data_IF_947061320232
#
_entry.id   IF_947061320232
#
_cell.length_a   1.000
_cell.length_b   1.000
_cell.length_c   1.000
_cell.angle_alpha   90.00
_cell.angle_beta   90.00
_cell.angle_gamma   90.00
#
_symmetry.space_group_name_H-M   'P 1'
#
loop_
_entity.id
_entity.type
_entity.pdbx_description
1 polymer ?
#
# COMPACT_ATOMS: atom_id res chain seq x y z
N UNK A 1 8.44 -7.99 5.05
CA UNK A 1 8.41 -6.39 4.77
C UNK A 1 7.09 -6.10 5.71
N UNK A 2 7.29 -5.58 6.56
CA UNK A 2 5.92 -5.06 7.83
C UNK A 2 5.36 -4.39 7.67
N UNK A 3 5.85 -3.09 7.15
CA UNK A 3 5.22 -1.91 6.58
C UNK A 3 6.19 -1.34 5.18
N UNK A 4 5.55 -0.86 4.35
CA UNK A 4 5.83 -0.02 3.43
C UNK A 4 4.87 0.68 2.87
N UNK A 5 4.95 2.11 2.31
CA UNK A 5 3.70 2.75 2.04
C UNK A 5 4.63 4.16 1.22
N UNK A 6 3.51 4.63 0.81
CA UNK A 6 3.77 6.58 0.49
C UNK A 6 2.55 7.38 0.66
N UNK A 7 3.01 8.40 1.32
CA UNK A 7 1.94 9.51 1.48
C UNK A 7 1.95 10.42 0.49
N UNK A 8 0.91 10.74 -0.36
CA UNK A 8 0.24 11.51 -2.02
C UNK A 8 -1.05 11.33 -1.97
N UNK A 9 -1.10 12.39 -2.10
CA UNK A 9 -2.69 12.69 -2.80
C UNK A 9 -3.10 12.11 -3.94
N UNK A 10 -2.02 11.92 -5.26
CA UNK A 10 -2.63 11.55 -6.68
C UNK A 10 -1.72 10.05 -6.11
N UNK A 11 -2.85 9.09 -6.50
CA UNK A 11 -3.03 7.75 -6.15
C UNK A 11 -2.32 6.96 -7.66
N UNK A 12 -2.02 7.38 -8.60
CA UNK A 12 -1.15 7.34 -9.78
C UNK A 12 0.15 6.30 -9.07
N UNK A 13 0.60 7.56 -7.98
CA UNK A 13 2.26 7.52 -7.45
C UNK A 13 2.32 6.22 -6.71
N UNK A 14 1.26 5.97 -6.03
CA UNK A 14 0.69 4.96 -4.73
C UNK A 14 0.78 3.89 -5.49
N UNK A 15 -0.16 3.42 -7.01
CA UNK A 15 0.26 2.60 -7.86
C UNK A 15 1.25 2.33 -8.73
N UNK A 16 2.45 3.64 -8.44
CA UNK A 16 3.75 2.90 -9.28
C UNK A 16 4.32 2.54 -8.04
N UNK A 17 4.71 3.24 -6.76
CA UNK A 17 5.24 2.72 -5.71
C UNK A 17 4.54 0.97 -5.27
N UNK A 18 3.18 0.83 -5.05
CA UNK A 18 3.51 -0.56 -4.81
C UNK A 18 3.92 -1.38 -5.93
N UNK A 19 4.00 -1.31 -7.22
CA UNK A 19 4.81 -2.38 -8.27
C UNK A 19 5.97 -2.17 -8.00
N UNK A 20 6.97 -1.00 -7.74
CA UNK A 20 8.43 -0.74 -7.81
C UNK A 20 8.68 -1.94 -6.79
N UNK A 21 7.73 -1.19 -5.18
CA UNK A 21 8.20 -1.88 -3.44
C UNK A 21 7.79 -3.97 -3.74
N UNK A 22 6.89 -4.22 -4.65
CA UNK A 22 6.73 -5.80 -4.87
C UNK A 22 7.81 -6.22 -5.80
N UNK A 23 7.96 -5.93 -6.77
CA UNK A 23 9.06 -5.85 -7.65
C UNK A 23 10.24 -6.32 -6.85
N UNK A 24 10.79 -5.05 -6.14
CA UNK A 24 11.93 -5.24 -5.32
C UNK A 24 11.84 -6.84 -4.18
N UNK A 25 10.70 -6.81 -3.59
CA UNK A 25 10.58 -7.72 -2.59
C UNK A 25 10.68 -9.02 -3.26
N UNK A 26 10.05 -8.87 -4.51
CA UNK A 26 10.28 -10.29 -5.77
C UNK A 26 11.94 -10.80 -6.50
N UNK A 27 12.19 -9.83 -6.48
CA UNK A 27 13.71 -9.47 -6.46
C UNK A 27 14.96 -10.29 -5.55
N UNK A 28 14.28 -9.47 -4.37
CA UNK A 28 15.38 -10.31 -2.60
C UNK A 28 14.78 -11.72 -2.78
N UNK A 29 13.54 -12.43 -3.03
CA UNK A 29 13.40 -13.30 -2.48
C UNK A 29 13.95 -14.21 -4.25
N UNK A 30 14.23 -13.78 -5.14
CA UNK A 30 14.91 -14.45 -6.23
C UNK A 30 16.80 -14.68 -5.75
N UNK A 31 16.92 -13.38 -5.26
CA UNK A 31 18.68 -13.89 -4.56
C UNK A 31 18.36 -14.87 -3.65
N UNK A 32 17.61 -15.76 -2.95
CA UNK A 32 17.73 -16.52 -1.92
C UNK A 32 17.48 -15.55 -0.33
N UNK A 33 16.94 -14.56 -0.51
CA UNK A 33 16.62 -14.21 0.69
C UNK A 33 15.42 -14.44 1.10
N UNK A 34 15.20 -15.39 2.35
CA UNK A 34 13.74 -15.64 2.98
C UNK A 34 12.81 -15.09 3.30
N UNK A 35 12.38 -14.33 2.29
CA UNK A 35 11.58 -12.91 2.64
C UNK A 35 9.55 -14.05 2.62
N UNK A 36 9.58 -13.89 3.53
CA UNK A 36 8.07 -14.13 4.02
C UNK A 36 6.85 -13.81 3.68
N UNK A 37 7.06 -12.59 3.22
CA UNK A 37 5.78 -11.51 2.83
C UNK A 37 5.86 -10.00 2.55
N UNK A 38 4.51 -9.52 2.33
CA UNK A 38 4.85 -8.09 2.23
C UNK A 38 3.67 -7.86 3.04
N UNK A 39 3.45 -6.35 3.75
CA UNK A 39 2.03 -5.67 4.10
C UNK A 39 1.94 -4.12 3.89
N UNK A 40 1.12 -3.81 2.79
CA UNK A 40 1.48 -2.72 2.41
C UNK A 40 0.81 -1.52 3.89
N UNK A 41 1.57 -0.26 4.13
CA UNK A 41 1.04 0.11 5.00
C UNK A 41 0.60 1.82 4.19
N UNK A 42 -0.77 1.53 4.29
CA UNK A 42 -1.94 1.13 4.92
C UNK A 42 -3.11 0.86 3.89
N UNK A 43 -3.96 -0.12 5.11
CA UNK A 43 -5.45 -0.59 4.22
C UNK A 43 -6.33 0.74 4.02
N UNK A 44 -6.41 1.80 5.26
CA UNK A 44 -7.04 2.88 5.48
C UNK A 44 -6.02 4.17 5.85
N UNK A 45 -6.78 5.19 5.01
CA UNK A 45 -6.10 6.10 5.81
C UNK A 45 -6.48 6.57 6.93
N UNK A 46 -5.20 6.58 8.00
CA UNK A 46 -5.16 7.12 9.44
C UNK A 46 -4.48 8.13 10.08
N UNK A 47 -4.51 8.17 11.04
CA UNK A 47 -4.30 8.98 12.10
C UNK A 47 -2.48 9.06 11.90
N UNK A 48 -2.11 9.96 10.95
CA UNK A 48 -0.29 10.00 10.76
C UNK A 48 0.41 11.30 12.08
N UNK A 49 0.56 10.24 13.69
CA UNK A 49 1.55 11.50 14.49
C UNK A 49 1.07 12.78 13.96
N UNK A 50 2.20 13.58 14.52
CA UNK A 50 1.84 14.79 14.36
C UNK A 50 1.60 15.60 13.20
N UNK A 51 1.79 14.51 12.40
CA UNK A 51 0.78 15.70 11.14
C UNK A 51 -0.56 14.90 10.63
N UNK A 52 -1.28 14.48 12.15
CA UNK A 52 -2.73 14.05 12.11
C UNK A 52 -3.23 13.49 10.31
N UNK A 53 -4.28 13.78 10.30
CA UNK A 53 -5.15 13.34 8.99
C UNK A 53 -4.67 14.21 7.63
N UNK A 54 -3.49 15.18 7.85
CA UNK A 54 -3.23 15.12 6.57
C UNK A 54 -2.32 14.32 5.80
N UNK A 55 -1.66 13.27 6.00
CA UNK A 55 -1.01 12.43 5.16
C UNK A 55 -1.73 11.33 4.63
N UNK A 56 -2.23 11.19 3.99
CA UNK A 56 -2.84 10.28 3.40
C UNK A 56 -2.22 8.88 2.85
N UNK A 57 -1.76 7.19 3.62
CA UNK A 57 -0.94 6.48 3.20
C UNK A 57 -2.19 5.36 2.32
N UNK A 58 -3.15 5.30 3.04
CA UNK A 58 -4.04 4.39 2.65
C UNK A 58 -4.50 3.41 1.26
N UNK A 59 -4.42 2.45 1.04
CA UNK A 59 -5.32 1.81 -0.05
C UNK A 59 -6.45 2.14 -0.46
N UNK A 60 -7.39 2.96 0.69
CA UNK A 60 -8.95 3.10 1.23
C UNK A 60 -8.56 4.61 1.80
N UNK A 61 -9.31 5.48 1.18
CA UNK A 61 -9.59 7.02 1.39
C UNK A 61 -10.58 6.66 2.39
N UNK A 62 -11.22 7.46 3.88
CA UNK A 62 -11.23 7.80 4.58
C UNK A 62 -11.92 8.64 5.17
N UNK A 63 -12.92 9.48 4.72
CA UNK A 63 -13.79 10.65 4.92
C UNK A 63 -14.18 10.37 6.78
N UNK A 64 -13.28 11.29 7.52
CA UNK A 64 -13.38 11.22 9.26
C UNK A 64 -14.61 11.69 9.59
N UNK A 65 -15.33 12.59 8.82
CA UNK A 65 -16.90 12.97 9.50
C UNK A 65 -17.86 12.13 9.13
N UNK A 66 -17.66 11.50 8.49
CA UNK A 66 -18.84 9.78 8.13
C UNK A 66 -18.45 8.96 8.44
N UNK A 67 -16.98 8.48 8.53
CA UNK A 67 -16.46 7.11 8.36
C UNK A 67 -16.70 6.32 7.06
N UNK A 68 -17.21 6.82 5.90
CA UNK A 68 -17.46 6.60 5.13
C UNK A 68 -15.88 6.35 4.30
N UNK A 69 -15.74 4.92 3.65
CA UNK A 69 -14.45 4.11 2.90
C UNK A 69 -14.76 3.89 1.44
N UNK A 70 -13.35 4.53 0.83
CA UNK A 70 -13.74 4.91 -0.98
C UNK A 70 -12.32 4.17 -1.14
N UNK A 71 -12.05 2.98 -1.53
CA UNK A 71 -11.20 2.50 -2.57
C UNK A 71 -10.43 2.95 -3.44
N UNK A 72 -9.33 3.26 -3.20
CA UNK A 72 -8.69 3.78 -4.44
C UNK A 72 -8.00 2.94 -5.69
N UNK A 73 -7.91 3.24 -6.38
CA UNK A 73 -6.94 2.24 -7.94
C UNK A 73 -6.53 1.26 -7.51
N UNK A 74 -5.18 1.98 -6.40
CA UNK A 74 -3.93 1.13 -5.56
C UNK A 74 -4.79 0.12 -5.12
N UNK A 75 -5.62 -0.09 -4.27
CA UNK A 75 -6.03 -1.54 -3.88
C UNK A 75 -6.19 -2.02 -4.71
N UNK A 76 -6.98 -1.67 -5.67
CA UNK A 76 -7.18 -2.87 -7.18
C UNK A 76 -5.88 -3.38 -7.61
N UNK A 77 -4.86 -2.40 -7.89
CA UNK A 77 -3.31 -2.83 -7.84
C UNK A 77 -2.78 -4.06 -7.48
N UNK A 78 -3.10 -3.31 -6.03
CA UNK A 78 -2.40 -3.99 -5.01
C UNK A 78 -3.04 -5.88 -4.92
N UNK A 79 -4.27 -5.75 -5.19
CA UNK A 79 -4.88 -7.03 -5.07
C UNK A 79 -4.52 -7.93 -6.54
N UNK A 80 -4.28 -7.13 -7.46
CA UNK A 80 -4.14 -7.98 -8.67
C UNK A 80 -3.05 -8.33 -8.44
N UNK A 81 -1.95 -7.87 -8.49
CA UNK A 81 -0.47 -8.15 -8.09
C UNK A 81 -0.45 -9.30 -6.99
N UNK A 82 -1.57 -9.00 -5.75
CA UNK A 82 -1.41 -10.29 -4.52
C UNK A 82 -1.62 -11.33 -5.41
N UNK A 83 -3.09 -11.56 -6.11
CA UNK A 83 -3.78 -12.57 -7.29
C UNK A 83 -2.79 -13.46 -7.78
N UNK A 84 -2.04 -12.95 -8.34
CA UNK A 84 -0.85 -13.20 -9.65
C UNK A 84 -0.16 -14.06 -8.99
N UNK A 85 0.74 -13.69 -7.77
CA UNK A 85 1.42 -14.20 -6.74
C UNK A 85 0.75 -15.02 -5.61
N UNK A 86 -0.34 -15.52 -5.94
CA UNK A 86 -0.99 -16.79 -4.81
C UNK A 86 -0.79 -17.94 -5.20
N UNK A 87 0.58 -18.59 -3.75
CA UNK A 87 1.21 -19.89 -3.93
C UNK A 87 0.11 -20.92 -3.64
#
# INVERSE_FOLDING_TARGET
MTENGIATTNDTDRCAFVREAIDGVLAAKADGIPVKGYFYWSLLDNFEWQAGFSKTFGLVAVDHASQTRYPKDSLFEYGRIARAHKE
#
